data_IF_020256474007
#
_entry.id   IF_020256474007
#
_cell.length_a   1.000
_cell.length_b   1.000
_cell.length_c   1.000
_cell.angle_alpha   90.00
_cell.angle_beta   90.00
_cell.angle_gamma   90.00
#
_symmetry.space_group_name_H-M   'P 1'
#
loop_
_entity.id
_entity.type
_entity.pdbx_description
1 polymer ?
#
# COMPACT_ATOMS: atom_id res chain seq x y z
N UNK A 1 -2.32 9.49 -2.82
CA UNK A 1 -4.49 9.21 -2.50
C UNK A 1 -4.45 7.82 -1.91
N UNK A 2 -5.47 7.48 -1.09
CA UNK A 2 -5.99 6.06 -0.56
C UNK A 2 -7.38 5.92 -0.46
N UNK A 3 -7.86 5.15 -0.39
CA UNK A 3 -9.32 4.75 -0.66
C UNK A 3 -9.60 4.05 0.24
N UNK A 4 -10.39 3.80 1.31
CA UNK A 4 -11.08 2.25 2.05
C UNK A 4 -12.22 1.80 1.79
N UNK A 5 -12.74 0.74 1.38
CA UNK A 5 -14.21 0.49 1.55
C UNK A 5 -14.07 -0.89 2.79
N UNK A 6 -15.15 -0.29 3.75
CA UNK A 6 -15.39 -1.56 4.74
C UNK A 6 -16.19 -2.73 4.02
N UNK A 7 -16.26 -3.59 4.42
CA UNK A 7 -17.50 -4.38 3.67
C UNK A 7 -18.04 -5.24 5.29
N UNK A 8 -18.80 -5.10 5.22
CA UNK A 8 -19.83 -6.27 6.80
C UNK A 8 -19.51 -7.64 6.69
N UNK A 9 -20.00 -8.08 5.52
CA UNK A 9 -20.27 -9.30 5.14
C UNK A 9 -19.62 -9.93 4.17
N UNK A 10 -18.18 -10.05 4.12
CA UNK A 10 -17.51 -10.49 3.37
C UNK A 10 -15.80 -11.19 4.65
N UNK A 11 -15.41 -11.95 3.40
CA UNK A 11 -13.99 -12.87 4.33
C UNK A 11 -12.72 -11.65 4.87
N UNK A 12 -13.15 -10.66 3.99
CA UNK A 12 -12.46 -9.82 3.94
C UNK A 12 -13.01 -7.99 4.92
N UNK A 13 -12.53 -7.48 5.80
CA UNK A 13 -13.25 -6.32 6.76
C UNK A 13 -12.90 -5.36 5.83
N UNK A 14 -12.09 -5.05 4.87
CA UNK A 14 -11.68 -3.62 4.34
C UNK A 14 -11.02 -3.98 2.81
N UNK A 15 -10.92 -3.31 2.41
CA UNK A 15 -10.39 -2.78 0.70
C UNK A 15 -9.15 -1.39 1.05
N UNK A 16 -8.29 -1.73 0.65
CA UNK A 16 -7.63 -0.25 0.38
C UNK A 16 -7.15 -0.07 -0.95
N UNK A 17 -7.48 1.12 -1.63
CA UNK A 17 -6.90 1.21 -3.02
C UNK A 17 -6.38 2.63 -2.80
N UNK A 18 -4.64 2.31 -3.31
CA UNK A 18 -4.28 3.14 -3.33
C UNK A 18 -3.53 3.82 -4.25
N UNK A 19 -3.17 4.91 -4.37
CA UNK A 19 -3.06 5.68 -5.87
C UNK A 19 -1.67 7.06 -5.20
N UNK A 20 -0.68 6.29 -5.70
CA UNK A 20 0.70 7.18 -5.01
C UNK A 20 1.24 7.59 -7.04
N UNK A 21 1.04 8.90 -6.84
CA UNK A 21 1.54 9.82 -7.98
C UNK A 21 2.90 10.60 -7.10
N UNK A 22 4.32 10.07 -7.81
CA UNK A 22 5.62 11.08 -7.26
C UNK A 22 6.03 11.97 -8.49
N UNK A 23 5.70 13.17 -8.23
CA UNK A 23 6.19 14.00 -9.63
C UNK A 23 7.46 14.27 -8.52
N UNK A 24 8.61 15.16 -9.16
CA UNK A 24 9.52 15.51 -8.72
C UNK A 24 10.58 14.87 -8.01
N UNK A 25 11.03 13.61 -8.25
CA UNK A 25 12.16 12.97 -8.37
C UNK A 25 13.38 13.14 -8.84
N UNK A 26 13.78 14.64 -8.37
CA UNK A 26 14.95 15.48 -8.72
C UNK A 26 16.15 14.48 -8.92
N UNK A 27 16.78 13.66 -9.66
CA UNK A 27 18.33 13.17 -9.89
C UNK A 27 19.11 14.43 -9.53
N UNK A 28 19.98 14.68 -8.66
CA UNK A 28 20.99 15.71 -8.86
C UNK A 28 22.01 14.92 -10.13
N UNK A 29 21.71 15.95 -11.35
CA UNK A 29 23.10 15.88 -12.48
C UNK A 29 22.20 15.40 -13.74
N UNK A 30 21.09 15.82 -14.47
CA UNK A 30 20.46 15.69 -15.32
C UNK A 30 18.89 15.98 -15.69
N UNK A 31 18.11 16.79 -16.33
CA UNK A 31 17.17 17.57 -16.25
C UNK A 31 15.72 16.57 -17.39
N UNK A 32 15.76 15.28 -16.79
CA UNK A 32 14.83 14.43 -16.98
C UNK A 32 13.97 14.08 -15.29
N UNK A 33 12.52 14.83 -15.94
CA UNK A 33 11.51 14.43 -14.80
C UNK A 33 11.03 12.56 -15.08
N UNK A 34 11.31 12.14 -14.05
CA UNK A 34 10.42 10.62 -13.80
C UNK A 34 9.45 10.57 -13.08
N UNK A 35 8.01 10.77 -13.90
CA UNK A 35 6.68 10.73 -13.45
C UNK A 35 6.69 9.21 -12.94
N UNK A 36 6.50 8.85 -11.62
CA UNK A 36 6.04 7.67 -11.33
C UNK A 36 4.46 7.65 -10.92
N UNK A 37 3.92 6.64 -11.62
CA UNK A 37 2.19 5.96 -10.98
C UNK A 37 2.69 4.71 -10.64
N UNK A 38 2.12 4.35 -9.06
CA UNK A 38 1.96 3.72 -8.05
C UNK A 38 0.90 3.11 -8.07
N UNK A 39 -0.16 2.59 -8.65
CA UNK A 39 -1.67 1.80 -7.91
C UNK A 39 -1.74 0.32 -7.28
N UNK A 40 -2.27 0.85 -6.54
CA UNK A 40 -2.22 -0.95 -5.41
C UNK A 40 -3.23 -1.29 -4.78
N UNK A 41 -3.40 -1.65 -4.69
CA UNK A 41 -5.11 -2.52 -3.82
C UNK A 41 -4.09 -3.55 -2.75
N UNK A 42 -5.23 -3.27 -2.09
CA UNK A 42 -4.77 -4.36 -0.63
C UNK A 42 -5.79 -5.13 0.44
N UNK A 43 -5.96 -6.23 -0.06
CA UNK A 43 -6.84 -6.59 1.22
C UNK A 43 -6.55 -6.15 2.64
N UNK A 44 -7.86 -5.74 3.26
CA UNK A 44 -7.52 -6.01 5.15
C UNK A 44 -8.18 -7.13 5.67
N UNK A 45 -7.67 -7.86 6.56
CA UNK A 45 -8.44 -8.90 7.12
C UNK A 45 -8.13 -8.84 8.68
N UNK A 46 -9.60 -8.12 9.23
CA UNK A 46 -9.18 -8.26 11.19
C UNK A 46 -9.28 -9.22 11.37
N UNK A 47 -9.03 -9.37 13.21
CA UNK A 47 -10.37 -9.87 14.09
C UNK A 47 -10.20 -9.09 15.52
N UNK A 48 -11.40 -8.97 15.89
CA UNK A 48 -11.63 -8.21 17.31
C UNK A 48 -10.71 -9.05 18.03
N UNK A 49 -9.80 -8.44 18.47
CA UNK A 49 -9.19 -9.12 19.92
C UNK A 49 -9.80 -8.31 21.31
N UNK A 50 -11.31 -8.85 21.59
CA UNK A 50 -12.02 -8.33 22.84
C UNK A 50 -12.30 -7.12 22.57
N UNK A 51 -12.76 -6.38 23.51
CA UNK A 51 -12.88 -4.62 23.59
C UNK A 51 -11.73 -2.94 23.36
N UNK A 52 -10.88 -3.54 22.77
CA UNK A 52 -9.82 -2.52 22.81
C UNK A 52 -8.90 -3.45 21.79
N UNK A 53 -8.71 -4.28 21.47
CA UNK A 53 -7.45 -4.17 20.64
C UNK A 53 -8.29 -4.80 18.99
N UNK A 54 -7.71 -4.42 18.13
CA UNK A 54 -8.06 -4.98 17.05
C UNK A 54 -6.92 -5.33 15.79
N UNK A 55 -6.64 -6.73 16.11
CA UNK A 55 -5.26 -7.37 15.01
C UNK A 55 -6.11 -7.65 13.55
N UNK A 56 -5.39 -7.16 12.45
CA UNK A 56 -5.73 -6.81 11.40
C UNK A 56 -4.22 -7.42 10.30
N UNK A 57 -4.40 -8.56 9.60
CA UNK A 57 -3.27 -8.44 8.13
C UNK A 57 -3.97 -7.40 7.17
N UNK A 58 -2.92 -7.55 6.66
CA UNK A 58 -3.20 -6.83 5.31
C UNK A 58 -2.38 -7.97 4.30
N UNK A 59 -2.90 -7.77 2.85
CA UNK A 59 -2.29 -8.10 2.08
C UNK A 59 -2.35 -7.55 1.06
N UNK A 60 -1.68 -7.38 -0.09
CA UNK A 60 -2.25 -6.73 -1.42
C UNK A 60 -0.83 -6.49 -3.08
N UNK A 61 -1.57 -6.27 -3.52
CA UNK A 61 -0.64 -5.70 -4.85
C UNK A 61 -1.05 -5.01 -5.49
N UNK A 62 0.33 -3.99 -6.39
CA UNK A 62 -0.37 -3.62 -7.15
C UNK A 62 0.89 -3.19 -8.34
N UNK A 63 0.44 -2.15 -9.02
CA UNK A 63 1.77 -1.89 -10.38
C UNK A 63 1.82 -0.25 -10.60
N UNK A 64 3.66 -0.46 -10.98
CA UNK A 64 3.89 0.71 -10.69
C UNK A 64 4.15 0.88 -12.39
N UNK A 65 3.58 2.01 -12.81
CA UNK A 65 3.99 2.86 -14.33
C UNK A 65 5.18 3.81 -14.34
N UNK A 66 6.14 3.65 -15.18
CA UNK A 66 6.90 4.82 -15.13
C UNK A 66 6.73 5.29 -17.12
N UNK A 67 6.54 6.96 -16.44
CA UNK A 67 5.86 7.56 -17.52
C UNK A 67 7.20 8.00 -18.77
N UNK A 68 8.69 8.14 -18.22
CA UNK A 68 9.35 8.79 -19.07
C UNK A 68 10.45 7.85 -19.28
N UNK A 69 10.27 6.97 -20.23
CA UNK A 69 10.55 6.00 -20.58
C UNK A 69 12.03 6.55 -21.85
N UNK A 70 13.26 6.77 -21.05
CA UNK A 70 14.39 6.50 -21.89
C UNK A 70 15.41 5.53 -21.01
N UNK A 71 15.41 4.66 -21.89
CA UNK A 71 16.30 3.34 -21.48
C UNK A 71 15.30 2.22 -20.23
N UNK A 72 14.19 1.51 -21.31
CA UNK A 72 13.93 0.49 -21.04
C UNK A 72 13.70 -0.10 -19.47
N UNK A 73 12.68 0.68 -18.73
CA UNK A 73 12.86 1.21 -17.26
C UNK A 73 11.31 0.19 -17.23
N UNK A 74 11.62 -1.45 -17.46
CA UNK A 74 10.47 -2.26 -16.99
C UNK A 74 9.88 -1.61 -15.70
N UNK A 75 7.95 -1.94 -16.67
CA UNK A 75 7.29 -1.01 -15.55
C UNK A 75 6.82 -2.85 -14.92
N UNK A 76 6.45 -2.71 -13.42
CA UNK A 76 6.67 -3.99 -12.28
C UNK A 76 5.51 -3.80 -11.38
N UNK A 77 5.28 -5.32 -11.61
CA UNK A 77 4.13 -5.63 -10.17
C UNK A 77 4.76 -5.68 -9.25
N UNK A 78 4.28 -5.07 -7.92
CA UNK A 78 5.02 -5.37 -6.54
C UNK A 78 3.83 -6.12 -5.90
N UNK A 79 3.95 -7.01 -4.54
CA UNK A 79 3.19 -6.86 -3.84
C UNK A 79 4.17 -6.74 -2.85
N UNK A 80 2.59 -6.40 -1.51
CA UNK A 80 3.10 -5.83 -0.44
C UNK A 80 2.53 -6.68 0.57
N UNK A 81 2.87 -7.18 1.82
CA UNK A 81 1.95 -8.04 2.85
C UNK A 81 2.50 -7.14 4.47
N UNK A 82 1.57 -7.45 5.14
CA UNK A 82 1.47 -6.70 6.37
C UNK A 82 0.51 -7.23 7.41
N UNK A 83 1.24 -6.78 8.88
CA UNK A 83 0.04 -6.73 9.59
C UNK A 83 0.30 -5.68 11.00
N UNK A 84 -1.05 -5.78 11.35
CA UNK A 84 -1.27 -4.35 12.46
C UNK A 84 -1.97 -4.45 13.66
N UNK A 85 -2.21 -3.92 14.33
CA UNK A 85 -2.71 -4.00 15.62
C UNK A 85 -3.51 -2.42 15.87
N UNK A 86 -4.35 -2.26 16.05
CA UNK A 86 -5.21 -0.79 16.26
C UNK A 86 -5.80 -1.25 17.80
N UNK A 87 -5.07 -0.15 18.63
CA UNK A 87 -5.55 0.15 20.05
C UNK A 87 -6.40 1.49 20.28
N UNK A 88 -7.65 1.17 20.65
CA UNK A 88 -8.80 2.08 20.81
C UNK A 88 -8.21 2.52 21.99
N UNK A 89 -7.66 3.83 22.24
CA UNK A 89 -7.54 4.61 23.57
C UNK A 89 -8.61 5.56 23.78
N UNK A 90 -9.54 6.00 22.94
CA UNK A 90 -10.56 6.57 23.56
C UNK A 90 -11.33 6.05 22.46
N UNK A 91 -13.26 7.18 22.31
CA UNK A 91 -13.86 6.83 21.75
C UNK A 91 -13.48 7.96 20.00
N UNK A 92 -12.89 8.97 20.50
CA UNK A 92 -12.08 9.81 19.40
C UNK A 92 -10.28 9.26 18.82
N UNK A 93 -9.96 8.59 19.51
CA UNK A 93 -8.90 8.31 19.28
C UNK A 93 -8.20 6.80 19.23
N UNK A 94 -7.13 6.40 18.32
CA UNK A 94 -7.28 4.94 17.88
C UNK A 94 -5.35 4.76 17.67
N UNK A 95 -4.96 3.95 18.14
CA UNK A 95 -3.69 3.91 18.18
C UNK A 95 -3.57 2.83 17.18
N UNK A 96 -3.09 3.42 15.88
CA UNK A 96 -2.76 1.68 14.65
C UNK A 96 -1.63 1.76 14.63
N UNK A 97 -0.99 1.03 14.95
CA UNK A 97 0.51 0.24 14.42
C UNK A 97 0.27 -0.65 13.52
N UNK A 98 1.03 -0.61 12.62
CA UNK A 98 1.64 -1.30 10.95
C UNK A 98 3.00 -1.63 11.00
N UNK A 99 3.26 -3.20 10.61
CA UNK A 99 4.26 -2.84 9.60
C UNK A 99 3.67 -3.59 9.19
N UNK A 100 4.49 -3.04 7.43
CA UNK A 100 4.47 -3.39 5.87
C UNK A 100 5.90 -3.94 5.20
N UNK A 101 5.61 -5.29 4.36
CA UNK A 101 6.93 -5.53 3.83
C UNK A 101 6.51 -5.61 2.31
N UNK A 102 7.49 -5.17 1.30
CA UNK A 102 6.82 -4.83 0.14
C UNK A 102 7.84 -5.25 -0.83
N UNK A 103 7.31 -6.45 -1.36
CA UNK A 103 8.41 -7.59 -2.36
C UNK A 103 7.93 -6.71 -4.01
N UNK A 104 9.10 -6.52 -4.38
CA UNK A 104 9.06 -5.95 -5.60
C UNK A 104 9.70 -7.26 -6.64
N UNK A 105 8.32 -7.65 -7.96
CA UNK A 105 8.99 -8.58 -8.91
C UNK A 105 10.06 -8.00 -9.91
N UNK A 106 11.22 -7.59 -9.45
CA UNK A 106 11.98 -6.89 -10.40
C UNK A 106 12.89 -7.90 -10.68
N UNK A 107 12.70 -9.35 -10.66
CA UNK A 107 13.92 -9.96 -11.55
C UNK A 107 13.28 -11.53 -12.66
N UNK A 108 12.30 -10.63 -13.80
CA UNK A 108 12.42 -11.53 -14.58
C UNK A 108 13.50 -10.87 -15.60
N UNK A 109 14.38 -11.86 -15.75
CA UNK A 109 15.36 -12.72 -16.50
C UNK A 109 15.76 -11.64 -17.70
#
# INVERSE_FOLDING_TARGET
IRLGYHFDDFWLDQLEFGLEHYSDVKYTNTNKTTDITRTYLSAIKGIDVGEKFYFYGLAGGGYEDFSNAAYDNKSGGFGHYGAGVKFRLSDSLALRLETRDQINFNHAN
#
